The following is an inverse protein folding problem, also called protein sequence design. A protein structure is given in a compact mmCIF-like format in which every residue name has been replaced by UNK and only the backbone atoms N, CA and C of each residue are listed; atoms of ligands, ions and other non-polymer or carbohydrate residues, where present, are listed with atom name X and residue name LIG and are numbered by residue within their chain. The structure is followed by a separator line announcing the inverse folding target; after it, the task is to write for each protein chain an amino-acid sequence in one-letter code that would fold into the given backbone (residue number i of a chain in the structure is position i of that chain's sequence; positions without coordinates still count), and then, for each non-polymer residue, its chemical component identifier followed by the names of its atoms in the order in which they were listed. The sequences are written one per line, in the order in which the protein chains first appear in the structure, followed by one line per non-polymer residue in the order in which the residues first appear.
data_IF_508933890094
#
_entry.id   IF_508933890094
#
_cell.length_a   1.000
_cell.length_b   1.000
_cell.length_c   1.000
_cell.angle_alpha   90.00
_cell.angle_beta   90.00
_cell.angle_gamma   90.00
#
_symmetry.space_group_name_H-M   'P 1'
#
loop_
_entity.id
_entity.type
_entity.pdbx_description
1 polymer ?
#
# COMPACT_ATOMS: atom_id res chain seq x y z
N UNK A 1 2.56 2.81 -26.00
CA UNK A 1 1.74 3.10 -24.69
C UNK A 1 0.68 4.55 -25.00
N UNK A 2 -0.44 4.80 -24.49
CA UNK A 2 -1.42 5.73 -24.14
C UNK A 2 -0.83 6.42 -23.84
N UNK A 3 -1.09 8.05 -23.59
CA UNK A 3 -0.54 9.27 -22.89
C UNK A 3 -1.76 9.46 -22.14
N UNK A 4 -1.29 9.78 -20.73
CA UNK A 4 -2.83 10.31 -19.35
C UNK A 4 -2.47 11.59 -19.11
N UNK A 5 -1.22 11.83 -19.13
CA UNK A 5 -1.23 12.99 -18.33
C UNK A 5 0.43 13.70 -18.83
N UNK A 6 -0.10 14.81 -19.85
CA UNK A 6 1.50 15.49 -20.11
C UNK A 6 2.29 15.93 -19.13
N UNK A 7 3.46 16.02 -18.64
CA UNK A 7 4.52 16.10 -17.73
C UNK A 7 5.42 17.70 -18.14
N UNK A 8 5.61 18.26 -17.55
CA UNK A 8 6.64 19.72 -17.44
C UNK A 8 8.06 19.24 -18.25
N UNK A 9 8.77 19.60 -19.26
CA UNK A 9 9.75 18.99 -19.72
C UNK A 9 11.24 18.53 -18.36
N UNK A 10 10.99 20.12 -17.28
CA UNK A 10 11.88 20.15 -16.60
C UNK A 10 11.78 18.80 -15.10
N UNK A 11 10.38 18.06 -15.67
CA UNK A 11 10.10 17.22 -14.71
C UNK A 11 10.72 15.89 -15.70
N UNK A 12 10.38 15.60 -16.44
CA UNK A 12 10.99 14.48 -17.48
C UNK A 12 12.36 14.34 -17.92
N UNK A 13 13.21 15.74 -17.59
CA UNK A 13 14.48 15.69 -17.96
C UNK A 13 15.40 16.82 -17.25
N UNK A 14 15.28 15.76 -15.82
CA UNK A 14 16.49 16.37 -14.99
C UNK A 14 17.92 16.52 -15.31
N UNK A 15 18.25 15.85 -16.23
CA UNK A 15 19.26 15.42 -16.91
C UNK A 15 18.93 14.99 -18.61
N UNK A 16 19.92 15.69 -19.56
CA UNK A 16 20.24 15.73 -20.65
C UNK A 16 19.97 14.24 -21.58
N UNK A 17 19.13 13.44 -22.02
CA UNK A 17 19.12 12.16 -22.60
C UNK A 17 18.07 12.22 -23.81
N UNK A 18 18.35 11.24 -24.63
CA UNK A 18 18.16 11.53 -26.19
C UNK A 18 16.08 10.72 -26.07
N UNK A 19 16.12 9.87 -25.02
CA UNK A 19 14.69 9.40 -25.05
C UNK A 19 13.36 10.32 -23.94
N UNK A 20 14.67 11.21 -23.28
CA UNK A 20 13.80 11.40 -22.33
C UNK A 20 12.48 12.70 -22.42
N UNK A 21 12.34 13.21 -23.68
CA UNK A 21 11.19 13.97 -23.70
C UNK A 21 9.95 13.30 -23.86
N UNK A 22 10.01 11.70 -23.71
CA UNK A 22 8.85 10.93 -23.88
C UNK A 22 8.13 10.73 -22.53
N UNK A 23 9.00 11.21 -21.37
CA UNK A 23 8.29 10.77 -20.13
C UNK A 23 7.37 11.47 -19.34
N UNK A 24 6.66 11.27 -20.45
CA UNK A 24 4.57 11.74 -19.67
C UNK A 24 4.19 10.14 -18.99
N UNK A 25 3.29 10.94 -17.81
CA UNK A 25 2.66 9.69 -17.30
C UNK A 25 2.14 8.98 -18.57
N UNK A 26 1.99 7.79 -18.56
CA UNK A 26 1.41 7.05 -19.79
C UNK A 26 0.73 5.47 -18.89
N UNK A 27 0.60 4.35 -19.70
CA UNK A 27 0.17 3.31 -18.90
C UNK A 27 1.14 2.50 -18.32
N UNK A 28 2.60 2.32 -18.45
CA UNK A 28 3.25 1.91 -17.78
C UNK A 28 3.17 2.53 -16.06
N UNK A 29 3.49 4.08 -15.92
CA UNK A 29 3.54 4.67 -14.82
C UNK A 29 2.35 4.42 -14.11
N UNK A 30 1.19 3.88 -14.47
CA UNK A 30 0.26 3.52 -14.26
C UNK A 30 -0.05 2.39 -13.53
N UNK A 31 0.86 1.10 -14.76
CA UNK A 31 0.96 -0.19 -13.69
C UNK A 31 2.06 -0.51 -12.50
N UNK A 32 2.90 0.66 -12.48
CA UNK A 32 3.77 0.91 -11.83
C UNK A 32 3.14 1.42 -10.48
N UNK A 33 2.22 2.11 -10.23
CA UNK A 33 1.16 2.49 -9.40
C UNK A 33 0.38 1.45 -8.85
N UNK A 34 -0.07 0.80 -9.71
CA UNK A 34 -1.06 -0.30 -8.83
C UNK A 34 0.52 -1.74 -8.72
N UNK A 35 1.34 -1.65 -9.46
CA UNK A 35 1.86 -3.02 -8.77
C UNK A 35 2.75 -2.29 -7.44
N UNK A 36 2.60 -1.46 -7.10
CA UNK A 36 3.17 -0.62 -5.95
C UNK A 36 2.00 -0.52 -4.59
N UNK A 37 0.67 -0.04 -5.21
CA UNK A 37 -0.01 -0.35 -4.19
C UNK A 37 -0.71 -1.55 -4.05
N UNK A 38 -0.20 -2.83 -4.96
CA UNK A 38 -0.28 -4.03 -4.03
C UNK A 38 0.96 -4.52 -2.96
N UNK A 39 1.60 -4.10 -3.68
CA UNK A 39 3.30 -4.18 -2.71
C UNK A 39 2.73 -3.55 -1.17
N UNK A 40 2.61 -2.17 -1.25
CA UNK A 40 1.92 -1.32 -0.08
C UNK A 40 0.95 -1.92 0.70
N UNK A 41 0.00 -2.05 0.35
CA UNK A 41 -1.13 -3.59 0.78
C UNK A 41 -0.63 -4.76 1.45
N UNK A 42 -0.32 -5.51 0.85
CA UNK A 42 0.56 -6.68 1.15
C UNK A 42 1.98 -6.76 2.76
N UNK A 43 2.32 -5.83 2.20
CA UNK A 43 3.52 -5.19 2.80
C UNK A 43 3.70 -3.91 3.73
N UNK A 44 2.80 -3.63 4.29
CA UNK A 44 2.90 -2.05 4.57
C UNK A 44 3.98 -1.68 5.66
N UNK A 45 3.88 -0.72 5.24
CA UNK A 45 5.57 0.37 6.13
C UNK A 45 5.22 -0.10 7.76
N UNK A 46 6.50 -0.08 8.03
CA UNK A 46 6.94 -0.46 9.01
C UNK A 46 8.35 0.72 9.46
N UNK A 47 8.76 0.96 8.93
CA UNK A 47 10.38 1.38 9.04
C UNK A 47 10.98 2.32 7.88
N UNK A 48 11.47 1.59 6.74
CA UNK A 48 12.37 1.78 6.43
C UNK A 48 12.02 1.45 4.58
N UNK A 49 10.53 0.56 4.77
CA UNK A 49 9.86 0.05 3.05
C UNK A 49 9.53 1.19 2.32
N UNK A 50 9.14 2.46 2.96
CA UNK A 50 8.91 3.43 1.89
C UNK A 50 10.28 3.54 0.90
N UNK A 51 11.43 3.94 1.96
CA UNK A 51 12.66 4.20 1.47
C UNK A 51 12.98 3.25 0.43
N UNK A 52 13.11 2.08 0.51
CA UNK A 52 13.63 1.03 -0.25
C UNK A 52 13.13 1.41 -1.51
N UNK A 53 11.54 1.09 -1.12
CA UNK A 53 10.97 1.37 -2.57
C UNK A 53 11.10 2.77 -3.22
N UNK A 54 11.43 3.82 -3.06
CA UNK A 54 11.96 5.12 -3.48
C UNK A 54 13.49 4.67 -4.05
N UNK A 55 14.52 4.40 -3.10
CA UNK A 55 15.74 3.40 -3.93
C UNK A 55 15.71 2.71 -5.17
N UNK A 56 14.97 1.27 -4.40
CA UNK A 56 14.77 0.28 -5.87
C UNK A 56 14.41 1.58 -6.82
N UNK A 57 13.33 2.04 -6.83
CA UNK A 57 12.71 3.21 -8.08
C UNK A 57 14.01 3.88 -9.03
N UNK A 58 14.90 4.48 -8.30
CA UNK A 58 15.28 5.31 -8.23
C UNK A 58 16.94 3.65 -9.28
N UNK A 59 16.98 3.16 -8.72
CA UNK A 59 18.19 1.88 -9.22
C UNK A 59 17.24 1.45 -10.31
N UNK A 60 16.29 0.95 -10.45
CA UNK A 60 15.36 0.65 -11.66
C UNK A 60 15.75 1.89 -13.17
N UNK A 61 15.42 2.94 -12.58
CA UNK A 61 15.58 4.33 -13.20
C UNK A 61 17.07 4.29 -13.95
N UNK A 62 18.25 4.55 -13.20
CA UNK A 62 19.42 4.33 -13.20
C UNK A 62 19.77 3.20 -14.40
N UNK A 63 19.36 1.94 -13.99
CA UNK A 63 19.40 0.68 -14.89
C UNK A 63 18.87 1.20 -16.51
N UNK A 64 17.82 1.90 -16.56
CA UNK A 64 16.93 1.72 -17.81
C UNK A 64 18.33 2.99 -18.73
N UNK A 65 18.37 4.30 -18.16
CA UNK A 65 19.01 5.27 -18.75
C UNK A 65 20.72 4.20 -18.82
N UNK A 66 21.21 4.00 -18.50
CA UNK A 66 22.36 3.14 -18.78
C UNK A 66 22.29 2.01 -20.13
N UNK A 67 21.16 1.30 -19.92
CA UNK A 67 20.76 0.91 -20.88
C UNK A 67 20.23 1.59 -22.14
N UNK A 68 20.56 3.11 -22.17
CA UNK A 68 20.02 3.82 -23.35
C UNK A 68 18.29 3.59 -23.45
N UNK A 69 17.41 3.27 -22.19
CA UNK A 69 15.84 3.10 -22.56
C UNK A 69 15.50 4.34 -22.04
N UNK A 70 14.22 4.99 -22.17
CA UNK A 70 13.42 6.17 -21.22
C UNK A 70 13.60 5.93 -19.57
N UNK A 71 14.37 6.58 -19.29
CA UNK A 71 14.50 7.05 -17.45
C UNK A 71 13.63 7.75 -17.92
N UNK A 72 12.87 8.06 -16.20
CA UNK A 72 11.78 8.82 -15.89
C UNK A 72 12.19 8.66 -14.08
N UNK A 73 13.11 9.46 -13.72
CA UNK A 73 13.59 9.48 -12.19
C UNK A 73 12.99 10.67 -11.76
N UNK A 74 11.80 10.77 -11.99
CA UNK A 74 10.63 11.44 -11.10
C UNK A 74 9.59 11.29 -10.99
N UNK A 75 8.84 10.85 -12.44
CA UNK A 75 7.56 10.20 -12.30
C UNK A 75 7.77 8.77 -11.90
N UNK A 76 8.39 7.62 -12.26
CA UNK A 76 7.99 6.67 -11.86
C UNK A 76 8.13 6.23 -10.77
N UNK A 77 9.55 7.05 -9.72
CA UNK A 77 9.97 6.77 -8.62
C UNK A 77 8.42 7.46 -7.67
N UNK A 78 7.92 8.44 -8.04
CA UNK A 78 6.76 9.19 -7.27
C UNK A 78 5.50 8.14 -7.67
N UNK A 79 5.60 7.77 -8.64
CA UNK A 79 4.07 6.76 -8.95
C UNK A 79 3.90 5.84 -8.44
N UNK A 80 5.44 4.92 -8.37
CA UNK A 80 5.79 3.46 -6.98
C UNK A 80 5.69 4.26 -5.69
N UNK A 81 6.09 5.29 -5.30
CA UNK A 81 6.09 5.66 -3.74
C UNK A 81 4.30 6.10 -3.40
N UNK A 82 3.95 6.43 -4.13
CA UNK A 82 2.34 7.14 -4.22
C UNK A 82 1.62 5.98 -4.28
N UNK A 83 1.64 4.68 -5.13
CA UNK A 83 1.47 3.79 -5.17
C UNK A 83 1.20 2.94 -3.81
N UNK A 84 2.50 2.48 -3.04
CA UNK A 84 2.75 2.09 -2.19
C UNK A 84 2.18 2.28 -1.17
N UNK A 85 2.52 4.00 -0.12
CA UNK A 85 1.68 4.72 0.52
C UNK A 85 0.16 4.31 0.55
N UNK A 86 -0.48 4.73 -0.87
CA UNK A 86 -1.75 4.44 -0.93
C UNK A 86 -2.16 2.88 -0.39
N UNK A 87 -1.37 1.92 -0.94
CA UNK A 87 -1.73 0.90 -0.01
C UNK A 87 -1.68 0.64 1.46
N UNK A 88 -0.71 1.11 1.69
CA UNK A 88 -0.02 0.71 3.09
C UNK A 88 -1.56 1.33 4.03
N UNK A 89 -1.53 2.77 3.47
CA UNK A 89 -3.35 3.40 4.09
C UNK A 89 -4.11 2.18 3.86
N UNK A 90 -4.60 2.00 2.65
CA UNK A 90 -5.72 1.06 2.21
C UNK A 90 -5.60 -0.36 3.28
N UNK A 91 -4.54 -1.11 4.13
CA UNK A 91 -4.32 -1.95 4.89
C UNK A 91 -4.88 -1.29 6.16
N UNK A 92 -4.35 -0.21 6.62
CA UNK A 92 -4.26 0.38 8.00
C UNK A 92 -6.01 0.71 8.10
N UNK A 93 -6.93 1.06 7.29
CA UNK A 93 -8.08 1.10 7.31
C UNK A 93 -8.27 0.20 7.32
N UNK A 94 -8.53 -0.83 6.93
CA UNK A 94 -9.23 -2.34 6.70
C UNK A 94 -9.11 -3.30 8.13
N UNK A 95 -7.66 -2.74 8.53
CA UNK A 95 -7.23 -3.49 9.83
C UNK A 95 -7.54 -2.56 11.40
N UNK A 96 -7.82 -1.57 11.04
CA UNK A 96 -8.80 -0.53 11.80
C UNK A 96 -9.89 -0.26 12.08
N UNK A 97 -11.07 -1.42 11.53
CA UNK A 97 -12.41 -1.78 11.51
C UNK A 97 -12.59 -2.76 12.60
N UNK A 98 -12.94 -2.48 13.28
CA UNK A 98 -12.98 -3.52 14.65
C UNK A 98 -14.21 -4.48 14.17
N UNK A 99 -13.73 -5.79 14.27
CA UNK A 99 -14.77 -6.76 13.94
C UNK A 99 -16.20 -6.14 14.70
N UNK A 100 -17.53 -6.31 13.69
CA UNK A 100 -18.60 -6.47 14.35
C UNK A 100 -18.64 -8.22 15.06
N UNK A 101 -18.24 -7.90 15.60
CA UNK A 101 -18.86 -9.36 16.65
C UNK A 101 -20.05 -9.34 16.56
N UNK A 102 -21.31 -10.33 16.21
CA UNK A 102 -22.58 -10.28 16.53
C UNK A 102 -22.54 -10.70 18.20
N UNK A 103 -22.97 -9.71 18.65
CA UNK A 103 -23.43 -10.25 20.66
C UNK A 103 -23.68 -11.77 20.53
N UNK A 104 -22.97 -12.59 20.94
CA UNK A 104 -22.73 -14.10 21.37
C UNK A 104 -23.57 -13.50 22.57
N UNK A 105 -25.15 -13.50 22.80
CA UNK A 105 -25.55 -13.03 24.18
C UNK A 105 -24.75 -14.74 24.92
N UNK A 106 -24.59 -14.70 25.92
CA UNK A 106 -24.20 -15.65 27.00
C UNK A 106 -25.59 -16.90 26.87
N UNK A 107 -25.56 -17.37 26.33
CA UNK A 107 -26.67 -18.45 26.72
C UNK A 107 -26.91 -19.01 28.07
N UNK A 108 -27.54 -18.46 28.11
CA UNK A 108 -29.17 -18.97 29.38
C UNK A 108 -28.36 -20.68 30.19
N UNK A 109 -27.21 -21.20 30.31
CA UNK A 109 -26.95 -21.98 30.78
C UNK A 109 -26.18 -21.77 32.45
N UNK A 110 -25.02 -21.01 32.03
CA UNK A 110 -24.19 -20.25 33.08
C UNK A 110 -24.93 -19.57 34.33
N UNK A 111 -26.12 -19.04 34.31
CA UNK A 111 -26.43 -18.27 34.90
C UNK A 111 -27.47 -19.50 35.79
N UNK A 112 -27.79 -20.84 34.76
CA UNK A 112 -28.79 -21.97 35.52
C UNK A 112 -27.57 -22.88 36.55
N UNK A 113 -26.55 -22.65 36.43
CA UNK A 113 -25.81 -23.17 37.06
C UNK A 113 -25.27 -22.62 38.44
N UNK A 114 -24.94 -21.30 38.66
CA UNK A 114 -24.87 -20.26 39.60
C UNK A 114 -26.03 -20.32 40.12
N UNK A 115 -27.24 -20.68 39.93
CA UNK A 115 -28.77 -20.52 40.78
C UNK A 115 -28.61 -22.05 41.43
N UNK A 116 -28.46 -23.31 41.08
CA UNK A 116 -28.21 -23.89 41.39
C UNK A 116 -27.34 -24.22 42.62
N UNK A 117 -26.21 -23.86 42.54
CA UNK A 117 -25.10 -24.13 43.34
C UNK A 117 -25.28 -23.38 44.55
N UNK A 118 -26.11 -21.94 44.46
CA UNK A 118 -26.34 -20.76 45.27
C UNK A 118 -27.36 -21.63 46.62
N UNK A 119 -28.64 -22.29 45.85
CA UNK A 119 -29.48 -22.93 46.56
C UNK A 119 -28.94 -23.91 47.04
N UNK A 120 -28.20 -25.02 47.02
CA UNK A 120 -27.91 -26.49 47.82
C UNK A 120 -26.61 -25.32 48.99
N UNK A 121 -26.55 -24.17 49.37
CA UNK A 121 -25.54 -23.70 50.38
C UNK A 121 -26.30 -23.19 51.61
N UNK A 122 -28.00 -23.48 51.17
CA UNK A 122 -28.62 -22.80 52.32
C UNK A 122 -29.48 -24.17 52.99
N UNK A 123 -29.00 -25.28 52.58
CA UNK A 123 -29.59 -26.53 53.47
C UNK A 123 -28.76 -27.52 53.96
N UNK A 124 -27.40 -27.08 54.44
CA UNK A 124 -26.24 -27.48 55.22
C UNK A 124 -26.40 -26.84 56.59
#
# INVERSE_FOLDING_TARGET
MFKVVYVPHFIKCPFEHNKCSDGDVDGWSLYHLVDHFVAGYLFPHKRWECAFVFFQSLLCETGELIGGERARFIVDPGANLLGYILGHYANKLIRSVPDQQPESNPSSGEEAVILLANSRLELV
#
